data_IF_947764846656
#
_entry.id   IF_947764846656
#
_cell.length_a   1.000
_cell.length_b   1.000
_cell.length_c   1.000
_cell.angle_alpha   90.00
_cell.angle_beta   90.00
_cell.angle_gamma   90.00
#
_symmetry.space_group_name_H-M   'P 1'
#
loop_
_entity.id
_entity.type
_entity.pdbx_description
1 polymer ?
#
# COMPACT_ATOMS: atom_id res chain seq x y z
N UNK A 1 3.07 5.52 -21.19
CA UNK A 1 2.24 6.21 -21.71
C UNK A 1 2.08 7.78 -22.17
N UNK A 2 2.33 8.72 -20.87
CA UNK A 2 2.65 9.80 -21.20
C UNK A 2 4.21 9.95 -22.13
N UNK A 3 5.54 9.44 -21.78
CA UNK A 3 6.58 9.26 -22.60
C UNK A 3 6.10 9.31 -24.10
N UNK A 4 4.93 8.37 -24.62
CA UNK A 4 4.25 8.12 -25.81
C UNK A 4 3.69 9.41 -25.81
N UNK A 5 2.80 9.74 -25.64
CA UNK A 5 2.22 11.22 -25.88
C UNK A 5 3.23 12.14 -26.20
N UNK A 6 4.27 12.63 -25.46
CA UNK A 6 5.28 13.42 -25.57
C UNK A 6 6.03 13.45 -26.96
N UNK A 7 6.29 12.08 -27.04
CA UNK A 7 7.11 11.68 -28.32
C UNK A 7 6.22 12.06 -29.74
N UNK A 8 5.12 11.75 -29.87
CA UNK A 8 4.26 12.45 -30.63
C UNK A 8 3.78 14.05 -30.66
N UNK A 9 3.60 14.05 -29.69
CA UNK A 9 3.78 15.76 -29.71
C UNK A 9 4.87 16.53 -30.25
N UNK A 10 6.19 15.84 -29.98
CA UNK A 10 7.85 16.51 -30.59
C UNK A 10 7.81 16.37 -31.70
N UNK A 11 6.97 15.13 -32.53
CA UNK A 11 6.91 14.73 -34.15
C UNK A 11 5.67 15.57 -34.65
N UNK A 12 4.91 16.70 -33.86
CA UNK A 12 3.89 17.74 -33.93
C UNK A 12 2.57 17.20 -34.27
N UNK A 13 2.33 15.85 -33.99
CA UNK A 13 1.24 15.05 -33.61
C UNK A 13 0.46 15.18 -32.15
N UNK A 14 -0.38 16.09 -32.32
CA UNK A 14 -1.54 16.21 -31.20
C UNK A 14 -2.44 15.14 -31.20
N UNK A 15 -1.99 13.85 -29.76
CA UNK A 15 -3.12 13.01 -29.40
C UNK A 15 -3.83 13.25 -27.98
N UNK A 16 -5.02 13.23 -27.76
CA UNK A 16 -5.79 13.27 -26.41
C UNK A 16 -5.67 11.80 -26.19
N UNK A 17 -4.85 11.82 -24.53
CA UNK A 17 -5.01 10.62 -24.04
C UNK A 17 -5.96 9.24 -24.01
N UNK A 18 -6.86 9.67 -24.01
CA UNK A 18 -8.14 8.93 -24.22
C UNK A 18 -7.85 8.13 -25.71
N UNK A 19 -7.99 8.49 -26.81
CA UNK A 19 -7.17 8.25 -28.08
C UNK A 19 -6.03 7.10 -27.96
N UNK A 20 -5.40 7.38 -27.30
CA UNK A 20 -3.89 6.84 -27.08
C UNK A 20 -4.29 5.97 -26.10
N UNK A 21 -5.08 5.92 -25.28
CA UNK A 21 -5.02 4.43 -24.75
C UNK A 21 -6.34 3.45 -25.43
N UNK A 22 -6.81 3.60 -26.23
CA UNK A 22 -7.91 3.15 -27.06
C UNK A 22 -6.87 2.50 -28.03
N UNK A 23 -5.91 3.01 -28.81
CA UNK A 23 -5.37 2.54 -29.62
C UNK A 23 -4.49 0.84 -28.85
N UNK A 24 -3.94 1.29 -27.84
CA UNK A 24 -3.27 0.35 -27.18
C UNK A 24 -4.20 -0.84 -26.32
N UNK A 25 -5.39 -0.54 -26.32
CA UNK A 25 -6.40 -1.17 -25.90
C UNK A 25 -6.37 -1.45 -23.89
N UNK A 26 -5.73 -0.19 -23.58
CA UNK A 26 -5.90 0.06 -22.31
C UNK A 26 -6.44 0.89 -21.48
N UNK A 27 -7.25 0.76 -20.51
CA UNK A 27 -8.24 1.35 -19.84
C UNK A 27 -7.40 2.51 -19.08
N UNK A 28 -7.97 3.95 -19.42
CA UNK A 28 -7.61 5.79 -19.13
C UNK A 28 -7.40 5.31 -17.81
N UNK A 29 -8.45 4.52 -16.86
CA UNK A 29 -7.87 4.69 -15.48
C UNK A 29 -6.92 3.77 -14.97
N UNK A 30 -6.54 2.79 -15.42
CA UNK A 30 -5.03 2.31 -15.29
C UNK A 30 -4.15 2.94 -15.41
N UNK A 31 -3.82 3.73 -16.46
CA UNK A 31 -2.76 4.46 -17.03
C UNK A 31 -2.64 5.71 -16.03
N UNK A 32 -3.14 5.80 -15.56
CA UNK A 32 -3.13 7.28 -14.72
C UNK A 32 -3.01 6.61 -13.01
N UNK A 33 -3.69 5.62 -12.60
CA UNK A 33 -3.51 5.33 -11.21
C UNK A 33 -2.25 4.02 -11.22
N UNK A 34 -1.80 4.45 -10.69
CA UNK A 34 -0.40 3.61 -10.29
C UNK A 34 -0.51 2.83 -8.74
N UNK A 35 -1.28 1.72 -8.54
CA UNK A 35 -1.70 1.04 -7.14
C UNK A 35 -0.30 1.57 -6.31
N UNK A 36 0.10 1.86 -5.45
CA UNK A 36 1.30 2.32 -4.48
C UNK A 36 0.96 1.71 -3.40
N UNK A 37 1.37 0.48 -3.05
CA UNK A 37 1.36 -0.39 -1.12
C UNK A 37 1.84 0.15 -0.42
N UNK A 38 1.79 1.00 0.62
CA UNK A 38 2.31 1.87 1.88
C UNK A 38 3.00 0.66 2.49
N UNK A 39 4.26 0.52 3.03
CA UNK A 39 4.44 -0.19 4.28
C UNK A 39 3.57 -0.21 5.25
N UNK A 40 3.40 -1.03 6.10
CA UNK A 40 3.03 -1.68 7.30
C UNK A 40 3.30 -0.26 7.95
N UNK A 41 2.40 0.66 8.76
CA UNK A 41 2.62 1.86 9.50
C UNK A 41 3.14 1.46 11.39
N UNK A 42 4.01 0.46 11.65
CA UNK A 42 4.22 0.10 12.91
C UNK A 42 4.62 1.29 14.24
N UNK A 43 3.90 1.36 14.91
CA UNK A 43 4.84 2.83 15.87
C UNK A 43 5.31 1.99 17.00
N UNK A 44 6.36 2.38 17.25
CA UNK A 44 7.98 1.50 18.13
C UNK A 44 7.48 1.74 18.93
N UNK A 45 6.58 2.70 20.14
CA UNK A 45 6.24 2.77 21.04
C UNK A 45 5.31 1.41 21.66
N UNK A 46 4.54 1.20 20.79
CA UNK A 46 3.78 -0.35 20.85
C UNK A 46 4.65 -1.13 20.93
N UNK A 47 5.34 -1.37 20.00
CA UNK A 47 6.28 -2.56 19.56
C UNK A 47 7.24 -3.41 19.81
N UNK A 48 8.04 -2.78 21.07
CA UNK A 48 9.01 -3.15 21.93
C UNK A 48 7.72 -3.80 23.27
N UNK A 49 6.77 -3.29 23.75
CA UNK A 49 6.30 -3.95 24.69
C UNK A 49 5.25 -5.02 24.56
N UNK A 50 4.77 -5.00 23.29
CA UNK A 50 4.21 -5.77 22.51
C UNK A 50 5.40 -7.68 22.51
N UNK A 51 6.15 -7.36 21.99
CA UNK A 51 7.17 -7.91 21.83
C UNK A 51 7.48 -8.59 23.31
N UNK A 52 8.05 -7.99 24.29
CA UNK A 52 8.80 -8.44 25.11
C UNK A 52 7.42 -8.63 25.69
N UNK A 53 6.03 -9.09 25.64
CA UNK A 53 5.14 -9.93 26.08
C UNK A 53 4.94 -11.26 25.33
N UNK A 54 5.21 -11.44 24.16
CA UNK A 54 5.50 -12.05 23.32
C UNK A 54 6.78 -13.08 23.92
N UNK A 55 7.58 -12.44 23.74
CA UNK A 55 8.85 -13.30 24.23
C UNK A 55 8.71 -14.01 25.61
N UNK A 56 8.53 -13.30 26.91
CA UNK A 56 8.11 -13.46 28.09
C UNK A 56 6.95 -14.64 28.15
N UNK A 57 5.93 -14.52 27.24
CA UNK A 57 5.21 -15.98 27.07
C UNK A 57 4.67 -15.93 25.83
N UNK A 58 5.16 -17.44 25.17
CA UNK A 58 5.23 -17.78 23.84
C UNK A 58 4.03 -18.20 23.59
N UNK A 59 3.06 -19.09 24.47
CA UNK A 59 1.49 -19.40 24.66
C UNK A 59 0.83 -18.49 24.22
N UNK A 60 0.61 -16.80 24.60
CA UNK A 60 -0.05 -16.05 24.40
C UNK A 60 -0.66 -16.01 22.82
N UNK A 61 -1.41 -16.24 22.49
CA UNK A 61 -1.97 -15.49 21.45
C UNK A 61 -2.81 -14.46 21.32
N UNK A 62 -2.40 -14.07 20.03
CA UNK A 62 -2.72 -12.40 19.88
C UNK A 62 -3.97 -11.75 20.51
N UNK A 63 -5.00 -12.40 20.40
CA UNK A 63 -6.33 -12.21 21.47
C UNK A 63 -5.92 -11.49 22.86
N UNK A 64 -5.19 -12.52 23.49
CA UNK A 64 -4.80 -12.71 25.00
C UNK A 64 -3.96 -11.09 25.11
N UNK A 65 -2.80 -11.11 24.32
CA UNK A 65 -1.75 -10.25 24.20
C UNK A 65 -2.38 -8.51 23.91
N UNK A 66 -3.34 -8.72 23.49
CA UNK A 66 -3.98 -7.41 22.93
C UNK A 66 -5.59 -7.25 24.12
N UNK A 67 -6.04 -8.13 24.95
CA UNK A 67 -6.72 -8.02 26.15
C UNK A 67 -6.31 -7.05 27.45
N UNK A 68 -5.18 -7.95 27.98
CA UNK A 68 -4.31 -7.68 29.17
C UNK A 68 -4.06 -6.03 28.72
N UNK A 69 -3.11 -5.40 27.92
CA UNK A 69 -3.02 -3.96 27.69
C UNK A 69 -4.93 -3.21 26.97
N UNK A 70 -5.48 -3.83 27.05
CA UNK A 70 -6.54 -3.37 26.32
C UNK A 70 -6.53 -2.95 25.18
N UNK A 71 -5.98 -3.44 24.06
CA UNK A 71 -5.53 -2.74 22.73
C UNK A 71 -6.49 -3.36 21.88
N UNK A 72 -6.63 -3.49 20.74
CA UNK A 72 -7.04 -3.93 19.32
C UNK A 72 -6.27 -4.80 18.91
N UNK A 73 -7.05 -6.15 18.75
CA UNK A 73 -6.49 -7.05 18.47
C UNK A 73 -5.62 -7.06 16.90
N UNK A 74 -6.04 -6.18 16.42
CA UNK A 74 -5.49 -6.17 14.77
C UNK A 74 -3.97 -4.86 15.04
N UNK A 75 -4.04 -4.12 16.18
CA UNK A 75 -2.77 -3.20 16.39
C UNK A 75 -1.92 -4.34 16.81
N UNK A 76 -2.40 -5.22 17.35
CA UNK A 76 -1.40 -6.74 18.35
C UNK A 76 -0.77 -7.19 16.96
N UNK A 77 -1.44 -7.87 15.92
CA UNK A 77 -1.24 -8.70 14.99
C UNK A 77 -0.39 -7.97 13.82
N UNK A 78 -0.71 -6.36 13.78
CA UNK A 78 0.21 -5.93 13.03
C UNK A 78 1.48 -5.78 13.00
N UNK A 79 2.27 -5.97 14.55
CA UNK A 79 3.14 -5.45 15.26
C UNK A 79 4.05 -7.11 15.00
#
# INVERSE_FOLDING_TARGET
>A
MLSVQQGLKDEGVSVPMTKLCQWFGVAPRTTYYKPTRSPAKVTPELAEPIKKMIDAEPSFGYRTVAALPRMNKNTVQRI
#
